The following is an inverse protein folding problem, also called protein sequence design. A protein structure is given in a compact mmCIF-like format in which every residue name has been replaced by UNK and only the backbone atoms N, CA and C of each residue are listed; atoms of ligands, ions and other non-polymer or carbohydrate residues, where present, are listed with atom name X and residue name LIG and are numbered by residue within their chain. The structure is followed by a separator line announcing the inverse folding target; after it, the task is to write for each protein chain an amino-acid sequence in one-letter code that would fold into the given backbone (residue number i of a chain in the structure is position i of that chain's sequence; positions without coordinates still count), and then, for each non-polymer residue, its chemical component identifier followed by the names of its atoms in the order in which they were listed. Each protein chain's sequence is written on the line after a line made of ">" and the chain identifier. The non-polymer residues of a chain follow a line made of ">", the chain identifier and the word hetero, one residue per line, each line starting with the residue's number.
data_IF_578725207459
#
_entry.id   IF_578725207459
#
_cell.length_a   1.000
_cell.length_b   1.000
_cell.length_c   1.000
_cell.angle_alpha   90.00
_cell.angle_beta   90.00
_cell.angle_gamma   90.00
#
_symmetry.space_group_name_H-M   'P 1'
#
loop_
_entity.id
_entity.type
_entity.pdbx_description
1 polymer ?
#
# COMPACT_ATOMS: atom_id res chain seq x y z
N UNK A 1 -44.12 20.91 27.28
CA UNK A 1 -43.39 19.52 26.86
C UNK A 1 -43.39 19.67 25.45
N UNK A 2 -42.57 20.22 24.67
CA UNK A 2 -42.67 19.59 23.02
C UNK A 2 -41.77 18.63 22.79
N UNK A 3 -42.32 17.63 22.46
CA UNK A 3 -41.51 16.72 22.04
C UNK A 3 -40.78 17.07 20.57
N UNK A 4 -39.43 16.82 20.62
CA UNK A 4 -38.48 17.03 19.17
C UNK A 4 -38.22 15.71 18.96
N UNK A 5 -38.83 15.39 17.87
CA UNK A 5 -38.21 14.37 17.31
C UNK A 5 -36.90 14.72 16.61
N UNK A 6 -35.81 13.40 17.47
CA UNK A 6 -35.02 13.59 16.49
C UNK A 6 -34.41 12.90 15.87
N UNK A 7 -34.05 13.48 14.34
CA UNK A 7 -34.62 12.61 12.98
C UNK A 7 -32.77 12.03 13.46
N UNK A 8 -32.10 10.82 13.61
CA UNK A 8 -30.80 10.20 13.44
C UNK A 8 -30.53 9.76 11.85
N UNK A 9 -30.29 10.44 11.10
CA UNK A 9 -29.79 9.95 9.95
C UNK A 9 -28.70 8.95 9.67
N UNK A 10 -29.31 7.68 9.64
CA UNK A 10 -27.98 6.63 9.49
C UNK A 10 -27.38 6.61 7.97
N UNK A 11 -26.11 6.55 8.27
CA UNK A 11 -25.60 6.73 6.70
C UNK A 11 -24.41 7.86 6.86
N UNK A 12 -23.12 7.85 7.51
CA UNK A 12 -22.15 7.90 7.22
C UNK A 12 -21.37 7.21 5.92
N UNK A 13 -22.05 7.26 4.88
CA UNK A 13 -21.27 6.55 3.69
C UNK A 13 -19.80 6.87 3.73
N UNK A 14 -19.54 5.69 4.59
CA UNK A 14 -17.84 5.15 4.53
C UNK A 14 -17.26 4.89 3.42
N UNK A 15 -16.97 6.04 2.50
CA UNK A 15 -16.55 5.53 1.15
C UNK A 15 -15.20 4.25 1.50
N UNK A 16 -15.67 3.21 1.07
CA UNK A 16 -14.77 2.01 1.35
C UNK A 16 -13.73 2.64 0.03
N UNK A 17 -12.27 1.96 0.39
CA UNK A 17 -11.15 2.31 -0.26
C UNK A 17 -11.02 1.53 -1.41
N UNK A 18 -12.31 1.50 -2.48
CA UNK A 18 -12.54 0.86 -3.48
C UNK A 18 -10.65 0.76 -4.71
N UNK A 19 -9.75 -0.18 -4.50
CA UNK A 19 -8.73 -0.31 -5.16
C UNK A 19 -9.00 -1.35 -6.25
N UNK A 20 -9.54 -0.87 -7.27
CA UNK A 20 -10.09 -1.43 -8.46
C UNK A 20 -9.01 -2.78 -8.99
N UNK A 21 -8.04 -2.43 -9.14
CA UNK A 21 -6.95 -3.16 -9.12
C UNK A 21 -5.82 -3.26 -8.32
N UNK A 22 -5.75 -3.66 -7.02
CA UNK A 22 -4.62 -3.92 -6.17
C UNK A 22 -3.37 -4.77 -7.35
N UNK A 23 -2.24 -4.50 -6.57
CA UNK A 23 -1.12 -4.62 -7.08
C UNK A 23 -0.49 -6.22 -6.62
N UNK A 24 -1.60 -6.95 -7.13
CA UNK A 24 -1.99 -8.56 -6.89
C UNK A 24 -1.41 -9.42 -8.00
N UNK A 25 -0.61 -10.00 -7.99
CA UNK A 25 -0.12 -10.85 -9.26
C UNK A 25 -0.31 -12.56 -8.54
N UNK A 26 -1.28 -13.13 -9.62
CA UNK A 26 -0.81 -14.92 -9.24
C UNK A 26 0.52 -15.61 -10.10
N UNK A 27 0.93 -15.92 -9.87
CA UNK A 27 2.11 -17.02 -10.03
C UNK A 27 0.96 -18.52 -10.28
N UNK A 28 1.55 -19.21 -11.80
CA UNK A 28 0.60 -20.84 -11.28
C UNK A 28 2.31 -21.60 -12.29
N UNK A 29 2.60 -22.72 -11.23
CA UNK A 29 3.76 -22.99 -12.34
C UNK A 29 3.77 -25.02 -11.70
N UNK A 30 3.81 -25.50 -12.48
CA UNK A 30 3.54 -27.31 -12.17
C UNK A 30 2.59 -27.34 -11.09
N UNK A 31 1.21 -26.98 -11.45
CA UNK A 31 0.09 -27.35 -10.46
C UNK A 31 0.19 -26.39 -8.96
N UNK A 32 0.88 -25.83 -9.13
CA UNK A 32 0.90 -25.02 -7.59
C UNK A 32 0.98 -23.26 -8.29
N UNK A 33 0.30 -22.94 -7.24
CA UNK A 33 -0.09 -20.97 -7.32
C UNK A 33 0.62 -20.24 -5.89
N UNK A 34 1.07 -19.18 -6.54
CA UNK A 34 1.55 -18.15 -5.10
C UNK A 34 1.06 -17.09 -5.76
N UNK A 35 0.79 -15.82 -4.97
CA UNK A 35 0.67 -14.64 -5.06
C UNK A 35 1.60 -13.85 -4.38
N UNK A 36 1.64 -12.88 -5.65
CA UNK A 36 2.91 -11.75 -5.04
C UNK A 36 2.23 -10.41 -4.65
N UNK A 37 1.86 -9.73 -3.83
CA UNK A 37 1.50 -8.78 -3.90
C UNK A 37 2.80 -7.62 -3.67
N UNK A 38 2.14 -6.28 -3.94
CA UNK A 38 3.30 -5.05 -4.18
C UNK A 38 3.49 -4.70 -2.88
N UNK A 39 4.60 -4.05 -2.08
CA UNK A 39 4.59 -3.15 -1.63
C UNK A 39 3.92 -2.28 -1.06
N UNK A 40 3.38 -2.07 -0.01
CA UNK A 40 2.94 -0.47 0.67
C UNK A 40 4.07 -0.50 1.70
N UNK A 41 4.80 0.81 1.86
CA UNK A 41 5.71 0.71 3.16
C UNK A 41 4.93 1.23 4.03
N UNK A 42 3.86 2.33 4.21
CA UNK A 42 2.97 3.13 4.83
C UNK A 42 1.73 2.45 4.73
N UNK A 43 0.98 2.06 5.66
CA UNK A 43 -0.58 1.97 5.70
C UNK A 43 -1.09 2.49 7.25
N UNK A 44 -2.47 2.85 7.12
CA UNK A 44 -3.41 3.23 7.87
C UNK A 44 -4.44 2.35 8.18
N UNK A 45 -5.02 2.61 9.49
CA UNK A 45 -6.00 1.39 9.59
C UNK A 45 -7.44 1.38 8.89
N UNK A 46 -7.25 2.24 8.40
CA UNK A 46 -8.65 2.97 7.12
C UNK A 46 -8.44 2.02 6.08
N UNK A 47 -6.88 1.33 5.75
CA UNK A 47 -6.61 0.35 4.82
C UNK A 47 -7.13 -1.23 4.94
N UNK A 48 -8.03 -1.67 6.30
CA UNK A 48 -9.42 -2.47 6.03
C UNK A 48 -10.15 -2.23 5.95
N UNK A 49 -10.96 -3.39 5.26
CA UNK A 49 -10.73 -4.58 4.93
C UNK A 49 -9.51 -4.34 3.43
N UNK A 50 -8.87 -5.05 3.12
CA UNK A 50 -8.42 -4.77 2.13
C UNK A 50 -9.19 -5.10 0.58
N UNK A 51 -9.10 -4.73 -0.57
CA UNK A 51 -10.01 -5.43 -1.26
C UNK A 51 -9.74 -7.11 -1.51
N UNK A 52 -11.46 -7.45 -1.62
CA UNK A 52 -11.18 -8.88 -1.59
C UNK A 52 -10.59 -9.75 -2.43
N UNK A 53 -10.42 -9.90 -3.40
CA UNK A 53 -9.09 -10.71 -3.93
C UNK A 53 -7.86 -10.80 -3.18
N UNK A 54 -7.19 -9.89 -2.58
CA UNK A 54 -6.38 -10.10 -1.66
C UNK A 54 -6.42 -10.57 -0.43
N UNK A 55 -7.82 -10.27 0.35
CA UNK A 55 -8.17 -11.18 1.47
C UNK A 55 -8.33 -12.54 1.05
N UNK A 56 -8.65 -12.90 0.08
CA UNK A 56 -8.99 -13.86 -0.68
C UNK A 56 -7.61 -14.88 -0.75
N UNK A 57 -6.86 -14.24 -1.20
CA UNK A 57 -5.60 -15.09 -2.05
C UNK A 57 -4.50 -15.30 -0.43
N UNK A 58 -4.73 -14.36 0.39
CA UNK A 58 -4.72 -14.53 1.97
C UNK A 58 -4.77 -15.85 2.61
N UNK A 59 -6.68 -15.88 2.36
CA UNK A 59 -7.35 -17.09 2.86
C UNK A 59 -6.59 -18.20 2.09
N UNK A 60 -6.40 -18.22 1.22
CA UNK A 60 -6.60 -18.95 0.05
C UNK A 60 -4.94 -19.79 0.30
N UNK A 61 -3.95 -19.25 0.99
CA UNK A 61 -2.42 -19.31 0.99
C UNK A 61 -2.10 -20.19 2.33
N UNK A 62 -1.10 -21.22 2.22
CA UNK A 62 -0.32 -22.12 3.51
C UNK A 62 0.77 -21.40 4.00
N UNK A 63 1.08 -20.00 3.24
CA UNK A 63 2.34 -19.71 4.24
C UNK A 63 2.42 -18.13 3.68
N UNK A 64 2.62 -17.03 4.50
CA UNK A 64 3.06 -15.89 4.15
C UNK A 64 4.59 -15.59 4.18
N UNK A 65 5.23 -15.13 3.17
CA UNK A 65 6.41 -14.98 2.60
C UNK A 65 6.94 -13.37 2.97
N UNK A 66 7.77 -12.69 3.93
CA UNK A 66 7.83 -10.90 3.60
C UNK A 66 9.08 -11.41 2.75
N UNK A 67 9.09 -10.02 2.28
CA UNK A 67 10.68 -8.87 1.90
C UNK A 67 11.68 -9.12 2.63
N UNK A 68 11.37 -8.96 4.08
CA UNK A 68 11.85 -8.38 5.29
C UNK A 68 11.18 -9.08 6.25
N UNK A 69 12.39 -9.28 7.32
CA UNK A 69 12.22 -10.21 8.97
C UNK A 69 11.73 -8.61 9.57
N UNK A 70 10.66 -8.04 9.71
CA UNK A 70 10.66 -6.53 10.64
C UNK A 70 10.94 -7.05 12.02
N UNK A 71 10.70 -8.08 12.48
CA UNK A 71 11.30 -8.58 14.12
C UNK A 71 12.51 -8.74 14.40
N UNK A 72 13.97 -8.45 13.12
CA UNK A 72 15.19 -8.22 13.52
C UNK A 72 15.58 -7.14 13.24
N UNK A 73 14.52 -5.65 12.96
CA UNK A 73 15.29 -4.05 12.24
C UNK A 73 15.27 -3.57 13.71
N UNK A 74 16.52 -3.22 14.20
CA UNK A 74 16.50 -1.61 14.90
C UNK A 74 15.90 -0.68 14.17
N UNK A 75 14.64 -0.31 14.64
CA UNK A 75 14.11 1.28 14.32
C UNK A 75 15.44 2.12 14.80
N UNK A 76 15.61 1.97 15.69
CA UNK A 76 16.43 3.45 16.19
C UNK A 76 17.94 3.61 14.41
N UNK A 77 18.41 2.47 14.70
CA UNK A 77 19.42 2.26 13.50
C UNK A 77 18.50 2.69 11.31
N UNK A 78 17.52 2.44 11.58
CA UNK A 78 16.79 2.04 10.31
C UNK A 78 15.99 3.81 9.97
N UNK A 79 15.86 4.18 11.19
CA UNK A 79 15.48 5.50 11.41
C UNK A 79 16.57 6.53 10.86
N UNK A 80 17.45 6.08 11.36
CA UNK A 80 19.07 7.26 11.72
C UNK A 80 19.42 7.12 10.01
N UNK A 81 19.64 6.16 9.61
CA UNK A 81 19.36 5.53 8.08
C UNK A 81 18.45 6.31 6.71
N UNK A 82 17.20 6.61 6.89
CA UNK A 82 15.98 7.11 6.62
C UNK A 82 16.47 8.51 6.03
N UNK A 83 17.11 9.09 7.49
CA UNK A 83 17.43 10.68 7.66
C UNK A 83 18.43 11.09 6.61
N UNK A 84 19.15 10.18 7.02
CA UNK A 84 20.97 10.45 5.83
C UNK A 84 20.46 10.37 4.44
N UNK A 85 19.43 9.38 4.24
CA UNK A 85 19.82 8.80 3.36
C UNK A 85 18.17 8.37 2.27
N UNK A 86 17.45 8.78 2.59
CA UNK A 86 15.65 8.50 2.28
C UNK A 86 15.56 9.62 1.46
N UNK A 87 16.69 11.18 1.33
CA UNK A 87 16.20 12.49 0.78
C UNK A 87 17.04 12.66 -0.63
N UNK A 88 16.40 12.93 -1.62
CA UNK A 88 17.65 13.22 -2.75
C UNK A 88 18.22 13.62 -2.11
N UNK A 89 19.70 13.79 -2.77
CA UNK A 89 20.67 15.21 -2.07
C UNK A 89 20.70 16.29 -2.55
N UNK A 90 20.12 16.42 -3.48
CA UNK A 90 20.29 18.16 -4.16
C UNK A 90 18.35 18.28 -4.09
N UNK A 91 18.08 18.98 -2.95
CA UNK A 91 16.92 19.18 -2.68
C UNK A 91 16.29 20.26 -3.48
N UNK A 92 16.95 21.12 -4.33
CA UNK A 92 16.42 22.07 -5.14
C UNK A 92 15.84 21.69 -7.08
N UNK A 93 16.68 20.12 -7.16
CA UNK A 93 16.23 19.63 -8.22
C UNK A 93 15.22 18.20 -8.48
N UNK A 94 14.09 18.62 -9.06
CA UNK A 94 12.84 17.38 -8.87
C UNK A 94 13.02 16.09 -9.66
N UNK A 95 12.36 15.32 -10.00
CA UNK A 95 12.88 14.01 -10.58
C UNK A 95 12.70 14.30 -12.15
N UNK A 96 11.81 15.44 -12.27
CA UNK A 96 12.08 16.07 -14.09
C UNK A 96 13.11 16.38 -14.78
N UNK A 97 14.05 17.12 -13.53
CA UNK A 97 15.30 17.50 -14.09
C UNK A 97 16.60 16.42 -14.17
N UNK A 98 16.20 15.55 -13.76
CA UNK A 98 17.19 14.32 -13.42
C UNK A 98 16.78 13.34 -15.04
N UNK A 99 15.69 13.26 -15.19
CA UNK A 99 15.63 12.08 -16.31
C UNK A 99 15.46 12.71 -17.50
N UNK A 100 16.01 11.65 -18.56
CA UNK A 100 15.88 12.44 -19.94
C UNK A 100 14.25 12.06 -20.50
N UNK A 101 14.16 13.61 -21.88
CA UNK A 101 12.38 13.08 -21.93
C UNK A 101 11.90 11.99 -22.31
N UNK A 102 12.61 10.49 -23.11
CA UNK A 102 12.40 9.32 -22.83
C UNK A 102 12.01 8.49 -22.02
N UNK A 103 12.61 8.98 -20.83
CA UNK A 103 12.23 8.16 -19.58
C UNK A 103 11.09 9.18 -18.69
N UNK A 104 11.03 9.98 -18.74
CA UNK A 104 10.14 10.73 -18.44
C UNK A 104 8.77 10.38 -18.87
N UNK A 105 8.60 10.74 -20.49
CA UNK A 105 7.51 10.04 -21.13
C UNK A 105 7.02 8.55 -20.57
N UNK A 106 7.75 7.93 -19.51
CA UNK A 106 7.53 6.27 -19.43
C UNK A 106 6.41 6.74 -18.05
N UNK A 107 6.88 7.83 -17.15
CA UNK A 107 5.91 7.83 -15.71
C UNK A 107 4.71 8.78 -16.09
N UNK A 108 4.47 9.48 -17.28
CA UNK A 108 2.72 10.54 -17.32
C UNK A 108 2.34 9.56 -18.47
N UNK A 109 2.04 8.27 -18.57
CA UNK A 109 1.45 7.71 -19.12
C UNK A 109 0.54 6.94 -18.69
#
# INVERSE_FOLDING_TARGET
>A
MLLSALLVLPGTLWAEAKMDRPPLWQVSANGQRAYLLGSFHFGTAAMYPMPAVVEQAFAASDMLVVEIDLTAIDAVAASRLIIAKGLYPQPEQDLRQQLDDDSWALLTR
#
